data_IF_172111382278
#
_entry.id   IF_172111382278
#
_cell.length_a   1.000
_cell.length_b   1.000
_cell.length_c   1.000
_cell.angle_alpha   90.00
_cell.angle_beta   90.00
_cell.angle_gamma   90.00
#
_symmetry.space_group_name_H-M   'P 1'
#
loop_
_entity.id
_entity.type
_entity.pdbx_description
1 polymer ?
#
# COMPACT_ATOMS: atom_id res chain seq x y z
N UNK A 1 -13.98 7.54 -2.50
CA UNK A 1 -12.78 6.56 -1.76
C UNK A 1 -12.47 7.01 -0.71
N UNK A 2 -13.08 7.98 0.20
CA UNK A 2 -12.06 8.60 1.21
C UNK A 2 -13.07 8.53 2.18
N UNK A 3 -14.55 8.36 2.60
CA UNK A 3 -15.31 8.30 3.16
C UNK A 3 -15.22 6.92 3.93
N UNK A 4 -16.06 6.91 5.62
CA UNK A 4 -16.05 5.80 6.03
C UNK A 4 -16.59 4.57 5.71
N UNK A 5 -17.20 4.38 4.71
CA UNK A 5 -17.75 3.18 3.43
C UNK A 5 -16.61 2.55 2.70
N UNK A 6 -15.24 3.10 2.77
CA UNK A 6 -14.50 2.81 1.82
C UNK A 6 -13.50 2.02 2.16
N UNK A 7 -13.95 0.47 1.45
CA UNK A 7 -13.15 -0.55 1.83
C UNK A 7 -11.66 -0.56 1.76
N UNK A 8 -10.71 0.65 1.00
CA UNK A 8 -9.03 0.88 1.15
C UNK A 8 -8.97 1.60 2.16
N UNK A 9 -9.93 2.53 2.55
CA UNK A 9 -9.83 3.03 3.78
C UNK A 9 -9.27 2.67 5.15
N UNK A 10 -10.68 1.69 5.01
CA UNK A 10 -10.43 -0.29 6.23
C UNK A 10 -9.06 -0.39 6.48
N UNK A 11 -8.92 -0.65 5.07
CA UNK A 11 -7.21 -1.75 5.10
C UNK A 11 -6.55 -0.79 5.12
N UNK A 12 -6.35 0.88 5.13
CA UNK A 12 -5.62 1.52 5.55
C UNK A 12 -5.15 1.66 6.87
N UNK A 13 -6.31 1.64 7.30
CA UNK A 13 -6.60 1.75 9.27
C UNK A 13 -6.38 0.71 9.74
N UNK A 14 -6.55 -0.22 9.27
CA UNK A 14 -5.49 -1.90 10.25
C UNK A 14 -4.52 -1.64 9.79
N UNK A 15 -3.90 -1.36 8.92
CA UNK A 15 -2.00 -1.57 8.64
C UNK A 15 -1.59 -0.22 9.59
N UNK A 16 -2.25 0.77 9.43
CA UNK A 16 -1.60 1.58 10.33
C UNK A 16 -2.09 1.00 12.15
N UNK A 17 -3.05 0.01 12.42
CA UNK A 17 -2.80 0.21 13.80
C UNK A 17 -1.97 -1.34 13.59
N UNK A 18 -1.53 -1.21 13.10
CA UNK A 18 -0.39 -2.45 13.30
C UNK A 18 -1.27 -3.83 12.98
N UNK A 19 -1.95 -4.00 12.07
CA UNK A 19 -3.13 -5.64 11.99
C UNK A 19 -2.08 -6.24 11.31
N UNK A 20 -2.27 -7.41 10.55
CA UNK A 20 -1.87 -8.01 9.58
C UNK A 20 -2.87 -8.36 8.42
N UNK A 21 -2.59 -8.33 7.11
CA UNK A 21 -3.77 -8.16 6.09
C UNK A 21 -4.59 -9.57 6.26
N UNK A 22 -4.11 -10.80 7.16
CA UNK A 22 -5.01 -11.75 7.46
C UNK A 22 -6.08 -11.43 8.21
N UNK A 23 -5.49 -10.70 9.52
CA UNK A 23 -6.47 -9.98 10.64
C UNK A 23 -7.88 -8.91 9.72
N UNK A 24 -7.21 -8.17 8.76
CA UNK A 24 -8.08 -7.52 8.16
C UNK A 24 -8.69 -7.78 7.52
N UNK A 25 -8.71 -8.82 6.53
CA UNK A 25 -9.14 -9.62 5.39
C UNK A 25 -10.46 -10.88 6.83
N UNK A 26 -10.04 -10.89 7.34
CA UNK A 26 -11.06 -11.65 8.48
C UNK A 26 -12.26 -10.94 9.02
N UNK A 27 -11.76 -9.75 9.03
CA UNK A 27 -12.74 -8.39 9.77
C UNK A 27 -13.67 -8.08 8.26
N UNK A 28 -13.60 -8.44 7.24
CA UNK A 28 -14.24 -7.66 5.67
C UNK A 28 -14.58 -8.96 4.88
N UNK A 29 -15.81 -8.32 5.21
CA UNK A 29 -16.51 -9.26 4.08
C UNK A 29 -16.89 -9.18 2.68
N UNK A 30 -15.58 -8.23 1.79
CA UNK A 30 -15.27 -8.16 0.88
C UNK A 30 -13.83 -7.40 0.69
N UNK A 31 -12.93 -8.31 0.11
CA UNK A 31 -11.60 -7.44 -0.28
C UNK A 31 -11.77 -5.98 -0.85
N UNK A 32 -11.37 -5.93 -0.51
CA UNK A 32 -10.80 -3.97 -1.11
C UNK A 32 -10.41 -4.18 -2.72
N UNK A 33 -10.78 -3.38 -3.48
CA UNK A 33 -10.00 -3.51 -4.94
C UNK A 33 -8.85 -3.02 -4.63
N UNK A 34 -8.50 -2.12 -3.48
CA UNK A 34 -6.92 -1.70 -3.28
C UNK A 34 -5.89 -2.63 -3.69
N UNK A 35 -6.37 -3.68 -2.49
CA UNK A 35 -5.27 -4.92 -2.66
C UNK A 35 -5.20 -5.38 -4.07
N UNK A 36 -5.89 -5.32 -4.58
CA UNK A 36 -5.64 -6.16 -6.34
C UNK A 36 -4.85 -5.11 -7.01
N UNK A 37 -5.50 -4.34 -7.13
CA UNK A 37 -4.77 -3.27 -8.31
C UNK A 37 -3.77 -2.74 -7.58
N UNK A 38 -3.11 -2.70 -6.36
CA UNK A 38 -1.71 -2.39 -5.84
C UNK A 38 -0.81 -3.39 -6.58
N UNK A 39 -1.34 -4.91 -6.85
CA UNK A 39 -0.13 -5.96 -7.51
C UNK A 39 -0.03 -5.84 -9.11
N UNK A 40 -1.34 -5.37 -9.67
CA UNK A 40 -0.88 -5.04 -11.19
C UNK A 40 -0.66 -3.80 -11.15
N UNK A 41 -0.48 -2.85 -10.95
CA UNK A 41 -0.08 -1.21 -10.71
C UNK A 41 1.14 -1.28 -10.05
N UNK A 42 2.06 -2.09 -9.70
CA UNK A 42 3.21 -2.54 -8.91
C UNK A 42 4.40 -3.04 -10.19
N UNK A 43 3.23 -4.54 -10.85
CA UNK A 43 3.80 -5.11 -12.52
C UNK A 43 3.93 -4.12 -13.13
N UNK A 44 3.07 -3.25 -13.62
CA UNK A 44 3.10 -2.57 -14.56
C UNK A 44 4.03 -1.48 -14.03
N UNK A 45 4.18 -0.55 -13.25
CA UNK A 45 5.68 0.40 -13.30
C UNK A 45 6.72 -0.26 -13.55
N UNK A 46 6.83 -1.84 -12.54
CA UNK A 46 8.33 -2.29 -13.07
C UNK A 46 8.74 -2.65 -14.19
N UNK A 47 7.58 -3.15 -15.04
CA UNK A 47 7.06 -3.61 -16.95
C UNK A 47 7.69 -2.03 -17.27
N UNK A 48 7.13 -0.85 -17.07
CA UNK A 48 7.24 0.01 -17.83
C UNK A 48 8.62 1.13 -17.42
N UNK A 49 9.47 0.68 -16.49
CA UNK A 49 10.93 1.29 -15.97
C UNK A 49 10.37 2.27 -14.93
N UNK A 50 9.07 2.31 -14.52
CA UNK A 50 8.45 3.65 -14.02
C UNK A 50 8.97 3.48 -12.22
N UNK A 51 9.53 4.90 -11.58
CA UNK A 51 9.53 4.98 -10.21
C UNK A 51 7.95 5.23 -9.68
N UNK A 52 7.70 3.86 -9.16
CA UNK A 52 6.18 4.11 -8.27
C UNK A 52 6.81 4.04 -6.94
N UNK A 53 7.26 4.73 -6.06
CA UNK A 53 7.63 4.25 -4.57
C UNK A 53 6.62 4.07 -3.88
N UNK A 54 5.74 4.82 -3.65
CA UNK A 54 4.26 4.53 -2.91
C UNK A 54 3.83 3.46 -3.51
N UNK A 55 3.71 2.73 -4.45
CA UNK A 55 3.11 1.49 -5.15
C UNK A 55 3.90 0.45 -4.87
N UNK A 56 5.22 0.77 -4.91
CA UNK A 56 5.96 -0.36 -4.42
C UNK A 56 6.05 -0.55 -2.52
N UNK A 57 6.12 0.43 -2.26
CA UNK A 57 5.71 0.21 -0.62
C UNK A 57 4.46 -0.86 0.00
N UNK A 58 3.05 0.00 -0.86
CA UNK A 58 1.98 -0.98 -0.35
C UNK A 58 2.09 -1.97 -0.85
N UNK A 59 3.05 -2.49 -2.06
CA UNK A 59 3.34 -4.04 -2.73
C UNK A 59 3.54 -4.72 -1.30
N UNK A 60 4.89 -4.24 -0.95
CA UNK A 60 5.68 -4.88 -0.21
C UNK A 60 4.67 -5.34 1.11
N UNK A 61 4.06 -4.13 1.63
CA UNK A 61 3.05 -4.32 2.86
C UNK A 61 1.62 -5.33 2.53
N UNK A 62 1.16 -5.21 1.61
CA UNK A 62 -0.03 -6.23 1.38
C UNK A 62 0.33 -7.51 0.89
N UNK A 63 1.25 -7.41 0.19
CA UNK A 63 1.26 -9.06 -0.84
C UNK A 63 2.77 -9.61 -0.27
N UNK A 64 4.04 -8.67 0.42
CA UNK A 64 5.23 -9.28 0.80
C UNK A 64 5.06 -9.83 2.90
N UNK A 65 4.16 -8.63 3.23
CA UNK A 65 3.89 -8.87 4.28
C UNK A 65 5.04 -8.08 5.06
N UNK A 66 5.88 -7.30 5.00
CA UNK A 66 6.66 -6.24 5.38
C UNK A 66 5.59 -5.57 6.53
N UNK A 67 6.38 -5.18 7.81
CA UNK A 67 6.12 -4.19 8.64
C UNK A 67 5.53 -2.84 7.66
N UNK A 68 4.49 -2.43 8.10
CA UNK A 68 4.15 -1.23 7.53
C UNK A 68 4.66 0.20 8.36
N UNK A 69 5.13 0.29 9.25
CA UNK A 69 6.45 0.89 10.06
C UNK A 69 7.32 0.79 9.71
N UNK A 70 7.70 -0.11 8.89
CA UNK A 70 9.24 -0.21 8.30
C UNK A 70 9.36 0.53 6.97
N UNK A 71 8.61 -0.06 6.65
CA UNK A 71 8.04 0.34 4.75
C UNK A 71 8.02 2.07 4.99
N UNK A 72 7.22 2.40 5.91
CA UNK A 72 7.31 3.84 6.05
C UNK A 72 8.30 4.79 6.31
N UNK A 73 9.28 4.28 6.86
CA UNK A 73 10.24 5.15 7.35
C UNK A 73 11.13 4.80 6.46
N UNK A 74 11.48 3.69 5.45
CA UNK A 74 12.52 3.70 4.39
C UNK A 74 11.47 4.81 3.31
N UNK A 75 10.47 4.60 3.02
CA UNK A 75 9.64 5.64 2.18
C UNK A 75 9.57 7.38 2.31
N UNK A 76 10.09 7.64 3.74
CA UNK A 76 10.45 8.84 4.20
C UNK A 76 11.45 8.97 4.14
N UNK A 77 12.77 7.93 4.02
CA UNK A 77 14.06 8.12 4.43
C UNK A 77 14.19 8.72 3.08
N UNK A 78 13.60 8.36 1.68
CA UNK A 78 14.05 8.83 0.43
C UNK A 78 14.93 10.05 0.32
N UNK A 79 15.80 10.37 -0.29
CA UNK A 79 16.41 11.62 -1.10
C UNK A 79 15.26 12.42 -1.61
N UNK A 80 15.42 13.76 -0.94
CA UNK A 80 14.35 14.96 -1.42
C UNK A 80 14.58 15.34 -2.82
N UNK A 81 13.53 15.06 -4.02
CA UNK A 81 13.78 15.18 -5.20
C UNK A 81 12.90 16.49 -5.05
N UNK A 82 13.44 17.85 -6.10
CA UNK A 82 12.37 18.38 -6.36
C UNK A 82 11.08 18.48 -6.84
N UNK A 83 10.29 19.24 -6.68
CA UNK A 83 8.73 18.97 -7.74
C UNK A 83 8.39 19.01 -8.84
N UNK A 84 9.46 19.95 -8.89
CA UNK A 84 9.31 19.89 -10.65
C UNK A 84 10.67 20.30 -11.21
N UNK A 85 10.78 19.62 -12.15
CA UNK A 85 12.17 19.92 -13.09
C UNK A 85 12.72 21.43 -12.54
#
# INVERSE_FOLDING_TARGET
CSGDASRNRRVGLGLGQGKTMADILAEMKQVAEGVKTTKVAHELAHKLGVEAPITAVMHAIIHEGQPARHAMAALMSRALKPERE
#
